data_IF_517830453963
#
_entry.id   IF_517830453963
#
_cell.length_a   1.000
_cell.length_b   1.000
_cell.length_c   1.000
_cell.angle_alpha   90.00
_cell.angle_beta   90.00
_cell.angle_gamma   90.00
#
_symmetry.space_group_name_H-M   'P 1'
#
loop_
_entity.id
_entity.type
_entity.pdbx_description
1 polymer ?
#
# COMPACT_ATOMS: atom_id res chain seq x y z
N UNK A 1 15.33 -13.86 17.44
CA UNK A 1 13.58 -14.18 17.03
C UNK A 1 12.63 -13.52 18.21
N UNK A 2 12.09 -12.51 17.89
CA UNK A 2 11.26 -11.96 18.59
C UNK A 2 9.75 -12.78 18.60
N UNK A 3 9.68 -13.57 19.31
CA UNK A 3 8.03 -14.41 19.32
C UNK A 3 7.17 -13.33 19.12
N UNK A 4 6.20 -13.23 18.55
CA UNK A 4 5.09 -12.32 17.74
C UNK A 4 3.92 -12.61 18.58
N UNK A 5 4.17 -12.78 20.20
CA UNK A 5 2.94 -13.36 21.26
C UNK A 5 3.45 -11.79 22.60
N UNK A 6 4.35 -11.09 22.29
CA UNK A 6 4.79 -10.47 23.91
C UNK A 6 5.16 -8.73 23.45
N UNK A 7 5.61 -8.41 22.02
CA UNK A 7 5.33 -7.37 21.32
C UNK A 7 4.84 -6.54 20.29
N UNK A 8 3.93 -5.91 21.07
CA UNK A 8 2.61 -5.24 19.97
C UNK A 8 3.25 -5.24 18.54
N UNK A 9 2.48 -4.90 17.65
CA UNK A 9 2.93 -4.72 16.29
C UNK A 9 4.13 -3.00 16.38
N UNK A 10 5.34 -3.15 16.02
CA UNK A 10 5.72 -1.90 15.49
C UNK A 10 5.27 -0.90 15.19
N UNK A 11 5.49 0.50 16.23
CA UNK A 11 4.63 1.71 15.82
C UNK A 11 5.73 2.51 14.21
N UNK A 12 5.09 3.54 13.74
CA UNK A 12 5.55 4.03 12.41
C UNK A 12 7.09 4.53 12.85
N UNK A 13 7.33 4.99 14.26
CA UNK A 13 8.45 5.76 14.54
C UNK A 13 9.81 5.05 14.47
N UNK A 14 9.28 3.69 15.10
CA UNK A 14 10.17 2.34 15.57
C UNK A 14 10.35 1.92 13.99
N UNK A 15 9.78 1.79 13.01
CA UNK A 15 9.66 1.03 11.43
C UNK A 15 10.87 2.28 10.78
N UNK A 16 10.36 3.76 10.96
CA UNK A 16 10.96 4.91 10.77
C UNK A 16 12.40 4.89 11.01
N UNK A 17 12.74 4.30 12.35
CA UNK A 17 14.04 4.79 13.23
C UNK A 17 14.95 3.01 12.55
N UNK A 18 14.51 2.30 12.20
CA UNK A 18 14.79 0.96 12.36
C UNK A 18 15.44 0.95 10.29
N UNK A 19 14.37 1.71 9.68
CA UNK A 19 15.24 1.53 8.52
C UNK A 19 16.20 2.43 8.30
N UNK A 20 16.27 4.06 9.20
CA UNK A 20 17.37 4.91 9.09
C UNK A 20 18.49 4.12 9.47
N UNK A 21 18.39 3.61 10.62
CA UNK A 21 19.65 3.00 11.13
C UNK A 21 19.76 1.72 10.18
N UNK A 22 19.49 1.27 9.65
CA UNK A 22 19.98 -0.08 8.73
C UNK A 22 20.68 0.64 7.57
N UNK A 23 20.01 1.85 6.80
CA UNK A 23 21.22 2.59 5.76
C UNK A 23 22.39 2.85 6.37
N UNK A 24 22.69 3.34 7.63
CA UNK A 24 23.85 3.51 8.10
C UNK A 24 24.66 2.67 8.55
N UNK A 25 24.36 1.11 8.93
CA UNK A 25 25.06 0.52 9.85
C UNK A 25 25.48 -0.18 8.52
N UNK A 26 26.88 -0.53 8.40
CA UNK A 26 27.54 -1.20 7.56
C UNK A 26 27.62 -2.43 7.33
N UNK A 27 26.96 -3.16 8.29
CA UNK A 27 26.65 -4.99 9.30
C UNK A 27 25.15 -5.14 8.06
N UNK A 28 24.36 -4.37 7.88
CA UNK A 28 23.14 -4.81 7.11
C UNK A 28 23.61 -4.36 5.55
N UNK A 29 23.31 -5.08 4.36
CA UNK A 29 23.48 -4.92 3.17
C UNK A 29 22.06 -4.77 2.79
N UNK A 30 20.59 -5.16 3.58
CA UNK A 30 19.52 -4.74 2.47
C UNK A 30 18.42 -4.78 3.25
N UNK A 31 17.14 -4.76 3.20
CA UNK A 31 15.78 -4.38 3.46
C UNK A 31 14.99 -5.82 2.99
N UNK A 32 14.10 -6.69 3.78
CA UNK A 32 13.17 -7.56 3.24
C UNK A 32 12.34 -7.52 3.65
N UNK A 33 11.06 -6.71 3.13
CA UNK A 33 9.45 -6.32 3.38
C UNK A 33 8.66 -7.65 3.00
N UNK A 34 8.21 -7.98 4.20
CA UNK A 34 6.93 -9.27 3.81
C UNK A 34 5.74 -8.26 4.10
N UNK A 35 5.34 -8.15 3.04
CA UNK A 35 3.47 -7.34 2.93
C UNK A 35 3.08 -8.16 3.50
N UNK A 36 2.01 -7.92 3.99
CA UNK A 36 0.31 -8.82 5.10
C UNK A 36 0.08 -8.28 5.86
N UNK A 37 -1.02 -7.80 6.00
CA UNK A 37 -1.76 -7.59 7.58
C UNK A 37 -1.24 -6.24 7.98
N UNK A 38 -0.47 -5.48 7.29
CA UNK A 38 -0.39 -3.92 8.40
C UNK A 38 -1.95 -3.32 8.06
N UNK A 39 -2.56 -2.85 8.66
CA UNK A 39 -3.46 -1.36 8.95
C UNK A 39 -2.79 -0.43 9.31
N UNK A 40 -2.09 0.62 7.95
CA UNK A 40 -1.31 1.46 7.81
C UNK A 40 -1.95 2.74 6.88
N UNK A 41 -2.74 3.93 7.44
CA UNK A 41 -2.73 5.04 6.45
C UNK A 41 -2.08 5.51 5.11
N UNK A 42 -2.52 5.68 4.51
CA UNK A 42 -1.85 6.64 3.52
C UNK A 42 -1.13 7.47 3.73
N UNK A 43 -0.92 8.72 4.61
CA UNK A 43 0.31 9.36 5.13
C UNK A 43 1.43 8.53 5.83
N UNK A 44 0.73 7.88 7.20
CA UNK A 44 2.12 6.67 7.38
C UNK A 44 2.88 5.64 6.50
N UNK A 45 2.02 5.65 5.30
CA UNK A 45 2.72 5.05 4.25
C UNK A 45 3.33 5.83 3.44
N UNK A 46 3.52 7.33 3.34
CA UNK A 46 3.93 8.09 2.74
C UNK A 46 5.11 8.41 2.98
N UNK A 47 5.37 8.42 4.58
CA UNK A 47 6.62 8.42 5.36
C UNK A 47 7.75 7.59 5.62
N UNK A 48 7.06 6.10 5.54
CA UNK A 48 7.84 4.79 5.40
C UNK A 48 8.34 4.29 3.95
N UNK A 49 7.30 5.31 2.87
CA UNK A 49 7.88 4.99 1.36
C UNK A 49 8.79 5.65 1.41
N UNK A 50 8.83 7.47 2.15
CA UNK A 50 10.27 7.81 1.55
C UNK A 50 10.95 7.64 2.03
N UNK A 51 10.90 7.11 3.78
CA UNK A 51 12.48 6.34 4.45
C UNK A 51 12.73 4.97 3.46
N UNK A 52 12.23 4.54 2.91
CA UNK A 52 12.80 3.11 2.07
C UNK A 52 13.28 3.91 0.74
N UNK A 53 12.65 4.75 -0.17
CA UNK A 53 13.71 5.57 -0.68
C UNK A 53 14.85 6.12 -0.34
N UNK A 54 15.01 6.73 0.68
CA UNK A 54 16.09 7.11 0.91
C UNK A 54 17.16 6.48 1.54
N UNK A 55 16.24 5.11 2.00
CA UNK A 55 17.68 3.66 2.60
C UNK A 55 18.67 3.52 0.83
N UNK A 56 17.60 3.62 -0.19
CA UNK A 56 18.27 2.92 -1.30
C UNK A 56 19.51 4.13 -1.82
N UNK A 57 19.30 5.10 -1.40
CA UNK A 57 20.70 6.33 -1.65
C UNK A 57 21.68 5.73 -0.61
N UNK A 58 21.78 4.56 -0.03
CA UNK A 58 22.27 4.16 0.75
C UNK A 58 23.48 3.14 -0.35
N UNK A 59 22.58 2.93 -1.39
CA UNK A 59 23.43 1.57 -2.30
C UNK A 59 22.95 0.32 -2.08
N UNK A 60 22.29 0.11 -1.10
CA UNK A 60 21.58 -1.18 -0.21
C UNK A 60 20.32 -1.49 -0.90
N UNK A 61 20.45 -2.83 -1.16
CA UNK A 61 18.98 -3.79 -1.18
C UNK A 61 17.78 -3.80 -0.93
N UNK A 62 16.57 -3.68 -1.63
CA UNK A 62 15.28 -4.30 -1.03
C UNK A 62 14.79 -5.29 -2.01
N UNK A 63 14.03 -6.22 -1.12
CA UNK A 63 13.65 -7.18 -1.21
C UNK A 63 12.03 -7.12 -0.65
N UNK A 64 10.49 -7.24 -1.61
CA UNK A 64 9.94 -7.48 -1.18
C UNK A 64 8.76 -8.58 -1.31
N UNK A 65 8.19 -9.27 -0.44
CA UNK A 65 7.46 -10.37 -0.99
C UNK A 65 6.06 -10.35 -0.25
N UNK A 66 4.90 -10.81 -1.03
CA UNK A 66 3.29 -10.97 -0.59
C UNK A 66 3.11 -12.26 -1.61
N UNK A 67 1.88 -13.03 -0.70
CA UNK A 67 1.09 -13.66 -1.17
C UNK A 67 -0.50 -13.33 -1.95
N UNK A 68 -0.55 -11.72 -1.13
CA UNK A 68 -1.30 -11.05 -2.66
C UNK A 68 -1.08 -9.23 -1.82
N UNK A 69 -0.15 -8.67 -2.92
CA UNK A 69 -0.59 -7.00 -2.94
C UNK A 69 -2.10 -6.23 -2.82
N UNK A 70 -1.89 -6.05 -1.44
CA UNK A 70 -3.03 -4.72 -1.31
C UNK A 70 -2.57 -3.30 -2.05
N UNK A 71 -3.78 -2.52 -2.69
CA UNK A 71 -2.83 -1.43 -3.51
C UNK A 71 -1.98 -0.49 -2.36
N UNK A 72 -1.97 -0.71 -1.10
CA UNK A 72 -1.30 0.24 0.14
C UNK A 72 -0.05 -0.41 0.29
N UNK A 73 -0.18 -2.04 0.16
CA UNK A 73 1.52 -2.65 0.21
C UNK A 73 1.89 -2.50 -0.71
N UNK A 74 1.42 -2.58 -2.06
CA UNK A 74 1.71 -2.58 -3.09
C UNK A 74 2.70 -1.13 -3.29
N UNK A 75 2.53 -0.39 -3.47
CA UNK A 75 2.94 0.84 -2.91
C UNK A 75 3.98 0.95 -2.43
N UNK A 76 3.74 0.45 -1.16
CA UNK A 76 5.27 0.32 -0.04
C UNK A 76 6.32 -0.62 -1.20
N UNK A 77 5.71 -1.64 -1.41
CA UNK A 77 6.76 -2.83 -2.20
C UNK A 77 7.13 -2.21 -3.61
N UNK A 78 6.85 -1.16 -4.06
CA UNK A 78 7.40 -0.65 -5.31
C UNK A 78 8.47 -0.20 -5.21
N UNK A 79 9.12 0.23 -3.80
CA UNK A 79 10.39 0.84 -3.70
C UNK A 79 11.48 -0.83 -3.94
N UNK A 80 11.01 -1.81 -3.47
CA UNK A 80 12.02 -2.47 -3.61
C UNK A 80 12.63 -2.81 -5.50
N UNK A 81 13.92 -3.64 -5.48
CA UNK A 81 14.76 -3.99 -6.21
C UNK A 81 14.21 -5.11 -7.36
N UNK A 82 14.08 -6.25 -5.58
CA UNK A 82 13.40 -7.21 -6.35
C UNK A 82 12.18 -7.50 -5.65
N UNK A 83 10.68 -7.40 -6.20
CA UNK A 83 9.08 -7.60 -6.28
C UNK A 83 8.80 -8.60 -6.38
N UNK A 84 8.69 -9.46 -5.37
CA UNK A 84 7.77 -10.90 -5.82
C UNK A 84 6.43 -11.46 -5.18
N UNK A 85 6.39 -11.83 -6.05
CA UNK A 85 4.45 -12.07 -5.78
C UNK A 85 4.76 -13.95 -5.57
N UNK A 86 4.01 -14.57 -4.90
CA UNK A 86 3.58 -15.50 -4.66
C UNK A 86 3.03 -16.47 -6.05
N UNK A 87 3.09 -17.53 -6.75
CA UNK A 87 2.45 -17.91 -7.99
C UNK A 87 1.14 -18.08 -8.16
N UNK A 88 0.40 -18.23 -7.23
CA UNK A 88 -0.90 -17.95 -7.00
C UNK A 88 -1.76 -16.65 -6.33
N UNK A 89 -0.70 -15.34 -6.24
CA UNK A 89 -1.28 -14.39 -5.93
C UNK A 89 -1.98 -13.28 -6.73
N UNK A 90 -2.04 -12.07 -6.37
CA UNK A 90 -2.63 -11.17 -6.71
C UNK A 90 -2.08 -9.98 -6.79
N UNK A 91 -2.05 -8.89 -7.64
CA UNK A 91 -1.69 -7.57 -7.34
C UNK A 91 -2.98 -6.32 -6.86
N UNK A 92 -3.51 -6.05 -6.17
CA UNK A 92 -4.55 -4.72 -6.25
C UNK A 92 -4.58 -3.25 -6.31
N UNK A 93 -4.79 -3.15 -7.97
CA UNK A 93 -4.88 -1.26 -8.17
C UNK A 93 -6.22 -1.21 -8.64
N UNK A 94 -7.01 -0.71 -7.67
CA UNK A 94 -8.68 -0.35 -7.74
C UNK A 94 -9.09 1.28 -7.64
N UNK A 95 -8.07 1.69 -7.38
CA UNK A 95 -8.45 3.69 -7.33
C UNK A 95 -8.67 3.71 -5.56
N UNK A 96 -9.33 4.93 -5.34
CA UNK A 96 -9.82 5.71 -4.74
C UNK A 96 -11.24 6.20 -4.61
N UNK A 97 -12.21 5.81 -4.33
CA UNK A 97 -13.73 6.02 -3.83
C UNK A 97 -14.49 5.92 -2.67
N UNK A 98 -15.88 5.71 -2.84
CA UNK A 98 -16.23 5.50 -1.44
C UNK A 98 -18.15 6.32 -1.54
N UNK A 99 -18.89 5.55 -1.16
CA UNK A 99 -20.25 5.64 -1.12
C UNK A 99 -21.14 6.64 0.24
N UNK A 100 -21.86 7.46 0.12
CA UNK A 100 -22.70 8.05 0.91
C UNK A 100 -24.26 7.44 0.95
N UNK A 101 -24.35 6.86 1.89
CA UNK A 101 -25.83 6.62 1.96
C UNK A 101 -26.50 7.45 2.24
N UNK A 102 -28.36 7.59 1.33
CA UNK A 102 -29.12 8.83 1.95
C UNK A 102 -30.37 8.35 2.21
N UNK A 103 -30.64 8.50 3.34
CA UNK A 103 -31.49 8.54 4.30
C UNK A 103 -33.43 9.04 4.34
N UNK A 104 -33.01 10.33 3.53
CA UNK A 104 -34.52 11.34 3.40
C UNK A 104 -35.61 10.15 2.88
N UNK A 105 -35.70 9.79 1.67
CA UNK A 105 -36.65 8.92 1.32
C UNK A 105 -37.10 7.71 2.40
N UNK A 106 -36.27 6.82 3.34
CA UNK A 106 -37.00 6.15 4.75
C UNK A 106 -37.66 7.26 5.65
N UNK A 107 -36.69 8.45 6.08
CA UNK A 107 -37.22 8.75 7.03
C UNK A 107 -38.85 9.88 6.65
N UNK A 108 -38.92 10.29 5.48
CA UNK A 108 -40.38 10.70 4.62
C UNK A 108 -41.35 9.49 4.90
N UNK A 109 -41.20 8.05 4.19
CA UNK A 109 -42.01 7.20 4.88
C UNK A 109 -42.62 6.64 6.50
N UNK A 110 -40.93 7.29 6.96
CA UNK A 110 -41.97 6.88 8.69
C UNK A 110 -42.34 8.36 9.24
N UNK A 111 -42.34 9.22 8.30
CA UNK A 111 -43.24 10.71 8.74
C UNK A 111 -42.51 11.47 10.15
N UNK A 112 -40.77 10.79 9.47
CA UNK A 112 -39.50 12.02 10.65
C UNK A 112 -38.92 12.98 9.93
N UNK A 113 -39.22 14.51 10.48
CA UNK A 113 -38.56 15.28 10.11
C UNK A 113 -37.51 15.73 10.86
N UNK A 114 -35.88 15.80 10.29
CA UNK A 114 -34.75 16.18 11.02
C UNK A 114 -34.72 17.44 10.80
N UNK A 115 -34.71 18.63 11.85
CA UNK A 115 -34.91 19.72 12.26
C UNK A 115 -32.90 20.01 12.09
N UNK A 116 -32.19 20.52 11.26
CA UNK A 116 -30.60 20.59 10.82
C UNK A 116 -30.43 22.12 11.21
N UNK A 117 -29.15 22.01 12.13
CA UNK A 117 -28.57 23.96 11.93
C UNK A 117 -27.38 23.44 11.16
N UNK A 118 -27.47 24.19 10.35
CA UNK A 118 -25.96 24.37 9.36
C UNK A 118 -25.76 25.55 8.92
N UNK A 119 -24.14 25.80 9.25
CA UNK A 119 -23.75 27.10 8.93
C UNK A 119 -22.22 26.25 8.33
N UNK A 120 -22.59 27.65 6.65
CA UNK A 120 -21.24 27.02 5.49
C UNK A 120 -21.51 25.81 4.75
N UNK A 121 -20.94 25.94 3.68
CA UNK A 121 -21.29 25.52 2.26
C UNK A 121 -20.87 24.11 2.10
N UNK A 122 -19.08 23.78 3.13
CA UNK A 122 -19.24 22.48 3.01
C UNK A 122 -19.19 21.50 4.43
N UNK A 123 -20.51 22.11 5.40
CA UNK A 123 -20.40 21.10 6.21
C UNK A 123 -21.49 19.93 5.64
N UNK A 124 -21.14 19.00 4.94
CA UNK A 124 -21.98 17.83 4.45
C UNK A 124 -22.39 16.63 5.09
N UNK A 125 -21.73 16.82 6.23
CA UNK A 125 -22.42 16.14 7.44
C UNK A 125 -23.33 15.15 7.52
N UNK A 126 -24.67 16.46 7.34
CA UNK A 126 -26.41 16.11 7.41
C UNK A 126 -27.18 16.33 6.26
N UNK A 127 -26.49 15.80 5.25
CA UNK A 127 -27.04 15.82 4.07
C UNK A 127 -27.44 14.17 3.95
N UNK A 128 -27.32 13.85 4.36
CA UNK A 128 -27.81 11.82 4.09
C UNK A 128 -28.81 12.01 5.21
N UNK A 129 -29.60 12.78 5.59
CA UNK A 129 -31.09 13.12 6.45
C UNK A 129 -31.72 13.93 5.93
N UNK A 130 -30.96 15.01 5.10
CA UNK A 130 -32.22 16.41 4.20
C UNK A 130 -31.92 15.78 3.01
N UNK A 131 -31.22 15.59 1.86
CA UNK A 131 -30.95 15.15 0.77
C UNK A 131 -31.10 13.92 0.06
N UNK A 132 -31.39 13.89 -1.17
CA UNK A 132 -31.45 12.43 -1.71
C UNK A 132 -30.64 12.40 -2.17
N UNK A 133 -29.58 13.05 -2.66
CA UNK A 133 -28.12 13.24 -2.99
C UNK A 133 -26.87 14.02 -2.62
N UNK A 134 -25.77 13.74 -2.13
CA UNK A 134 -24.65 14.46 -2.17
C UNK A 134 -24.85 15.88 -3.22
N UNK A 135 -24.27 17.05 -2.38
CA UNK A 135 -24.48 18.46 -3.10
C UNK A 135 -22.93 18.51 -3.89
N UNK A 136 -23.15 19.50 -5.01
CA UNK A 136 -22.33 19.55 -5.61
C UNK A 136 -20.57 20.18 -4.94
N UNK A 137 -20.91 21.05 -3.67
CA UNK A 137 -19.88 21.90 -2.86
C UNK A 137 -19.26 19.67 -2.23
N UNK A 138 -20.19 19.26 -1.71
CA UNK A 138 -19.38 18.01 -0.96
C UNK A 138 -19.16 17.00 -2.38
N UNK A 139 -19.75 17.37 -3.27
CA UNK A 139 -19.25 15.78 -4.33
C UNK A 139 -17.94 16.62 -4.95
N UNK A 140 -17.75 17.75 -5.13
CA UNK A 140 -16.43 18.66 -5.49
C UNK A 140 -15.18 18.30 -4.51
N UNK A 141 -15.59 18.35 -2.90
CA UNK A 141 -14.76 18.03 -1.75
C UNK A 141 -14.45 16.64 -2.04
N UNK A 142 -15.14 15.79 -2.45
CA UNK A 142 -15.09 14.34 -1.93
C UNK A 142 -13.86 13.90 -2.87
N UNK A 143 -14.68 14.30 -4.48
CA UNK A 143 -13.49 14.28 -5.52
C UNK A 143 -12.19 14.29 -5.29
N UNK A 144 -12.02 15.32 -5.13
CA UNK A 144 -10.67 16.27 -4.75
C UNK A 144 -9.81 15.50 -3.83
N UNK A 145 -10.73 15.50 -2.63
CA UNK A 145 -9.94 14.15 -1.33
C UNK A 145 -9.65 12.69 -2.15
N UNK A 146 -10.37 12.34 -2.88
CA UNK A 146 -10.17 11.04 -3.88
C UNK A 146 -8.86 10.65 -4.77
N UNK A 147 -8.98 12.13 -5.41
CA UNK A 147 -7.77 12.39 -6.45
C UNK A 147 -6.65 12.79 -5.83
N UNK A 148 -6.78 13.10 -4.80
CA UNK A 148 -5.27 13.93 -4.30
C UNK A 148 -4.66 12.43 -3.55
N UNK A 149 -5.27 11.05 -3.05
CA UNK A 149 -5.09 10.00 -2.82
C UNK A 149 -4.62 9.49 -3.86
N UNK A 150 -5.76 9.16 -4.94
CA UNK A 150 -5.26 8.49 -6.15
C UNK A 150 -3.62 8.81 -6.66
N UNK A 151 -3.98 9.85 -7.03
CA UNK A 151 -2.39 10.72 -7.61
C UNK A 151 -1.45 10.40 -6.96
N UNK A 152 -1.44 10.38 -4.91
CA UNK A 152 -0.01 10.08 -4.74
C UNK A 152 0.10 8.22 -4.89
N UNK A 153 -0.92 7.55 -5.24
CA UNK A 153 -0.82 6.17 -4.86
C UNK A 153 -0.71 5.88 -6.35
N UNK A 154 -0.65 6.17 -7.39
CA UNK A 154 -0.53 5.78 -9.08
C UNK A 154 0.53 6.02 -9.18
N UNK A 155 1.35 8.04 -8.74
CA UNK A 155 2.48 8.36 -9.13
C UNK A 155 3.35 7.56 -8.38
N UNK A 156 4.05 7.16 -7.56
CA UNK A 156 4.25 6.45 -6.74
C UNK A 156 4.62 5.11 -7.83
N UNK A 157 3.78 4.56 -7.86
CA UNK A 157 3.32 3.09 -8.37
C UNK A 157 4.05 3.28 -9.96
N UNK A 158 3.69 4.16 -10.65
CA UNK A 158 4.44 4.53 -12.06
C UNK A 158 5.75 4.64 -11.50
N UNK A 159 5.87 5.80 -11.05
CA UNK A 159 7.75 6.25 -11.12
C UNK A 159 8.21 5.49 -10.96
N UNK A 160 8.22 4.04 -9.56
CA UNK A 160 9.03 3.17 -9.04
C UNK A 160 9.13 1.86 -9.95
N UNK A 161 8.25 1.73 -10.40
CA UNK A 161 7.96 0.72 -11.49
C UNK A 161 8.62 0.98 -13.20
N UNK A 162 8.24 2.24 -13.24
CA UNK A 162 8.73 2.72 -14.52
C UNK A 162 7.68 2.47 -15.74
N UNK A 163 6.40 2.36 -15.33
CA UNK A 163 5.19 2.60 -16.44
C UNK A 163 4.85 3.73 -16.38
N UNK A 164 3.94 3.80 -17.28
CA UNK A 164 3.03 4.78 -18.06
C UNK A 164 1.90 5.45 -16.47
N UNK A 165 1.95 6.46 -15.71
CA UNK A 165 0.42 6.95 -15.13
C UNK A 165 -0.74 6.63 -15.85
N UNK A 166 -0.87 6.15 -16.96
CA UNK A 166 -1.91 6.00 -18.01
C UNK A 166 -2.13 4.96 -17.62
N UNK A 167 -1.02 4.01 -17.79
CA UNK A 167 -1.64 2.60 -17.96
C UNK A 167 -1.98 2.02 -16.23
N UNK A 168 -1.47 2.94 -15.31
CA UNK A 168 -1.73 2.77 -13.85
C UNK A 168 -3.79 3.10 -13.84
N UNK A 169 -3.42 4.04 -14.12
CA UNK A 169 -5.43 4.72 -13.91
C UNK A 169 -5.96 3.51 -15.14
N UNK A 170 -5.33 2.83 -16.01
CA UNK A 170 -6.32 1.96 -16.45
C UNK A 170 -6.33 0.67 -15.53
N UNK A 171 -5.52 0.30 -15.32
CA UNK A 171 -5.14 -0.78 -14.57
C UNK A 171 -6.23 -0.60 -12.91
N UNK A 172 -6.59 0.27 -12.81
CA UNK A 172 -7.12 0.63 -11.46
C UNK A 172 -8.89 0.35 -12.44
N UNK A 173 -9.17 0.80 -13.34
CA UNK A 173 -10.58 0.37 -14.04
C UNK A 173 -10.62 -1.07 -14.30
N UNK A 174 -10.04 -1.94 -14.55
CA UNK A 174 -10.00 -3.32 -14.87
C UNK A 174 -10.27 -4.56 -14.13
N UNK A 175 -10.24 -4.07 -12.64
CA UNK A 175 -9.90 -5.24 -11.42
C UNK A 175 -8.90 -6.23 -11.82
N UNK A 176 -7.99 -5.65 -12.00
CA UNK A 176 -6.44 -6.09 -12.43
C UNK A 176 -6.68 -7.66 -11.26
N UNK A 177 -6.44 -8.01 -10.22
CA UNK A 177 -6.60 -8.81 -9.01
C UNK A 177 -7.13 -10.02 -9.51
N UNK A 178 -7.83 -9.99 -10.61
CA UNK A 178 -8.23 -11.35 -11.16
C UNK A 178 -7.73 -11.87 -12.61
N UNK A 179 -6.54 -11.15 -12.68
CA UNK A 179 -5.84 -11.47 -13.98
C UNK A 179 -4.91 -12.63 -13.23
N UNK A 180 -4.77 -13.82 -14.16
CA UNK A 180 -3.47 -14.28 -13.82
C UNK A 180 -1.73 -14.09 -13.37
N UNK A 181 -1.10 -14.34 -12.10
CA UNK A 181 -0.33 -13.87 -12.06
C UNK A 181 0.86 -13.45 -12.61
N UNK A 182 1.03 -14.59 -13.84
CA UNK A 182 2.29 -14.29 -15.00
C UNK A 182 1.68 -13.21 -15.77
N UNK A 183 0.87 -12.49 -15.73
CA UNK A 183 0.30 -11.14 -16.46
C UNK A 183 1.35 -10.04 -15.63
N UNK A 184 1.33 -9.96 -14.45
CA UNK A 184 1.92 -8.99 -13.49
C UNK A 184 3.41 -8.84 -13.69
N UNK A 185 3.68 -9.75 -13.92
CA UNK A 185 5.40 -10.04 -14.27
C UNK A 185 5.68 -9.44 -16.09
N UNK A 186 4.85 -9.64 -17.39
CA UNK A 186 4.65 -9.27 -18.33
C UNK A 186 3.99 -8.03 -18.21
N UNK A 187 3.72 -7.28 -17.58
CA UNK A 187 3.10 -5.80 -17.31
C UNK A 187 4.80 -5.13 -16.10
N UNK A 188 5.49 -5.73 -15.98
CA UNK A 188 6.46 -5.36 -14.81
C UNK A 188 5.49 -4.65 -13.56
N UNK A 189 4.83 -5.26 -13.34
CA UNK A 189 4.45 -4.90 -11.74
C UNK A 189 5.13 -5.67 -10.68
N UNK A 190 5.49 -6.53 -11.25
CA UNK A 190 6.18 -7.59 -10.48
C UNK A 190 7.52 -8.01 -10.79
N UNK A 191 8.67 -8.48 -9.99
CA UNK A 191 9.89 -8.66 -11.01
C UNK A 191 10.02 -9.91 -11.04
N UNK A 192 9.46 -11.26 -10.28
CA UNK A 192 9.32 -12.68 -10.13
C UNK A 192 7.67 -13.22 -9.37
N UNK A 193 8.06 -14.44 -10.35
CA UNK A 193 6.53 -15.11 -9.06
C UNK A 193 7.57 -16.59 -8.45
N UNK A 194 7.28 -16.22 -6.99
CA UNK A 194 8.02 -17.40 -6.18
C UNK A 194 7.22 -17.22 -5.21
N UNK A 195 7.41 -19.21 -4.45
CA UNK A 195 6.69 -19.11 -2.93
C UNK A 195 7.78 -18.61 -1.93
N UNK A 196 7.15 -18.02 -0.63
CA UNK A 196 8.08 -17.52 -0.01
C UNK A 196 9.26 -18.17 0.49
N UNK A 197 9.32 -18.91 1.04
CA UNK A 197 10.52 -20.32 0.80
C UNK A 197 11.62 -19.97 -0.31
N UNK A 198 11.65 -19.81 -1.60
CA UNK A 198 12.45 -19.49 -2.54
C UNK A 198 13.08 -17.91 -1.66
N UNK A 199 12.65 -17.13 -1.02
CA UNK A 199 13.22 -15.68 -0.76
C UNK A 199 14.51 -15.76 -0.05
N UNK A 200 14.64 -16.83 0.95
CA UNK A 200 15.78 -16.74 1.33
C UNK A 200 16.61 -17.20 0.65
N UNK A 201 16.60 -18.43 0.00
CA UNK A 201 17.48 -18.66 -0.82
C UNK A 201 17.95 -17.78 -2.10
N UNK A 202 17.16 -16.80 -2.38
CA UNK A 202 17.41 -15.71 -3.34
C UNK A 202 17.94 -14.45 -2.77
N UNK A 203 17.80 -14.04 -1.28
CA UNK A 203 18.59 -13.42 -0.38
C UNK A 203 20.07 -13.79 -0.26
N UNK A 204 20.31 -15.33 0.01
CA UNK A 204 21.68 -15.91 0.29
C UNK A 204 22.05 -15.59 -0.75
N UNK A 205 21.91 -16.12 -2.55
CA UNK A 205 22.67 -16.18 -3.54
C UNK A 205 23.12 -14.65 -3.66
N UNK A 206 22.13 -13.72 -3.23
CA UNK A 206 22.33 -12.40 -3.56
C UNK A 206 23.88 -12.13 -2.26
N UNK A 207 23.96 -12.47 -1.84
CA UNK A 207 24.72 -12.04 -0.64
C UNK A 207 26.34 -12.98 -0.36
N UNK A 208 25.82 -14.19 -1.61
CA UNK A 208 27.07 -14.87 -1.86
C UNK A 208 27.52 -15.95 -0.74
N UNK A 209 26.41 -16.24 0.10
CA UNK A 209 26.70 -17.59 0.80
C UNK A 209 26.33 -18.77 0.23
N UNK A 210 26.94 -20.11 0.31
CA UNK A 210 26.28 -21.41 0.26
C UNK A 210 25.31 -22.04 1.00
N UNK A 211 24.18 -22.10 0.64
CA UNK A 211 22.96 -22.71 0.86
C UNK A 211 23.23 -23.14 2.09
N UNK A 212 24.12 -24.37 2.55
CA UNK A 212 24.32 -25.24 3.09
C UNK A 212 25.17 -25.04 4.41
N UNK A 213 25.51 -23.76 4.76
CA UNK A 213 26.81 -23.71 5.41
C UNK A 213 26.17 -22.48 6.18
N UNK A 214 25.91 -21.74 5.60
CA UNK A 214 26.08 -20.30 6.61
C UNK A 214 24.66 -19.70 7.02
N UNK A 215 24.43 -19.55 8.69
CA UNK A 215 22.85 -18.86 9.22
C UNK A 215 23.03 -17.28 8.54
N UNK A 216 22.31 -16.85 7.88
CA UNK A 216 21.80 -15.53 7.91
C UNK A 216 21.24 -14.62 9.62
N UNK A 217 22.38 -13.90 9.87
CA UNK A 217 21.96 -13.10 10.84
C UNK A 217 20.93 -12.32 10.29
N UNK A 218 19.08 -12.38 10.91
CA UNK A 218 18.23 -11.93 10.81
C UNK A 218 18.07 -10.61 11.99
N UNK A 219 18.04 -9.39 11.90
CA UNK A 219 17.39 -8.57 13.13
C UNK A 219 15.60 -8.31 12.43
N UNK A 220 15.31 -8.73 13.50
CA UNK A 220 13.57 -8.65 13.60
C UNK A 220 13.28 -6.93 14.04
N UNK A 221 12.98 -5.73 13.07
CA UNK A 221 12.12 -4.90 14.03
C UNK A 221 10.68 -5.05 14.46
#
# INVERSE_FOLDING_TARGET
FIQQGELGSPTLEEMLQAVRTAADDDKIEGIYIKCGGASMGYASREELLEALLDFKESGKWIYAYSDSYTQGDYMLATTADELVLNPVGSVDIHGVGGSTPFFTGLLDKLGVKMQIIKVGTYKSAVEPFVLKEMSEPARRQMKQYCDTIWNFVAGNIAANRGVALDSVNTMATQYIYTRPSASFVADSLVSELAYERVIDDMIRNRLGYDSDRDEIGRAHV
#
